data_IF_446737099974
#
_entry.id   IF_446737099974
#
_cell.length_a   1.000
_cell.length_b   1.000
_cell.length_c   1.000
_cell.angle_alpha   90.00
_cell.angle_beta   90.00
_cell.angle_gamma   90.00
#
_symmetry.space_group_name_H-M   'P 1'
#
loop_
_entity.id
_entity.type
_entity.pdbx_description
1 polymer ?
#
# COMPACT_ATOMS: atom_id res chain seq x y z
N UNK A 1 9.00 37.15 12.27
CA UNK A 1 8.42 37.70 10.92
C UNK A 1 7.18 36.81 10.87
N UNK A 2 5.74 37.35 10.99
CA UNK A 2 4.24 36.68 9.97
C UNK A 2 5.00 35.89 8.73
N UNK A 3 4.99 35.20 8.17
CA UNK A 3 5.22 34.85 6.70
C UNK A 3 3.39 35.44 6.02
N UNK A 4 3.80 34.85 4.84
CA UNK A 4 2.66 35.37 3.64
C UNK A 4 2.00 34.07 3.72
N UNK A 5 2.21 32.85 4.42
CA UNK A 5 1.51 31.54 4.45
C UNK A 5 0.52 31.68 5.56
N UNK A 6 0.93 32.52 6.54
CA UNK A 6 0.58 32.59 8.11
C UNK A 6 -0.85 33.54 8.19
N UNK A 7 -0.08 34.36 6.99
CA UNK A 7 -1.72 35.52 6.82
C UNK A 7 -2.47 35.10 5.98
N UNK A 8 -1.82 34.19 5.45
CA UNK A 8 -3.65 33.46 3.98
C UNK A 8 -4.33 32.85 5.37
N UNK A 9 -3.27 31.77 5.75
CA UNK A 9 -4.27 31.06 6.70
C UNK A 9 -5.52 31.71 8.10
N UNK A 10 -4.37 33.01 8.55
CA UNK A 10 -5.25 33.63 9.54
C UNK A 10 -6.78 34.92 8.51
N UNK A 11 -6.26 34.90 7.52
CA UNK A 11 -7.45 35.56 6.58
C UNK A 11 -8.60 34.63 6.51
N UNK A 12 -7.85 32.97 6.23
CA UNK A 12 -9.03 31.58 5.49
C UNK A 12 -9.40 31.54 6.70
N UNK A 13 -9.11 31.35 7.55
CA UNK A 13 -9.79 31.34 9.30
C UNK A 13 -11.00 31.90 9.60
N UNK A 14 -10.44 33.64 9.27
CA UNK A 14 -11.52 34.91 9.07
C UNK A 14 -13.06 34.91 7.99
N UNK A 15 -12.56 34.24 7.36
CA UNK A 15 -13.35 33.95 6.05
C UNK A 15 -13.24 35.29 4.76
N UNK A 16 -12.22 35.92 5.21
CA UNK A 16 -11.95 36.79 4.57
C UNK A 16 -10.70 35.99 2.70
N UNK A 17 -11.60 35.22 1.85
CA UNK A 17 -11.42 34.66 1.35
C UNK A 17 -10.32 35.08 0.06
N UNK A 18 -10.73 36.33 -0.32
CA UNK A 18 -9.89 37.10 -1.25
C UNK A 18 -8.35 37.77 -0.89
N UNK A 19 -8.62 37.86 0.35
CA UNK A 19 -7.09 38.10 0.97
C UNK A 19 -6.35 37.20 1.13
N UNK A 20 -7.07 35.76 1.59
CA UNK A 20 -6.04 34.57 1.91
C UNK A 20 -5.79 33.79 0.65
N UNK A 21 -6.65 34.27 -0.31
CA UNK A 21 -6.15 33.78 -2.10
C UNK A 21 -5.21 34.72 -2.43
N UNK A 22 -4.68 36.12 -2.12
CA UNK A 22 -3.65 36.83 -2.76
C UNK A 22 -2.67 36.12 -1.42
N UNK A 23 -2.80 36.11 -0.36
CA UNK A 23 -1.32 35.80 0.26
C UNK A 23 -0.67 34.56 0.48
N UNK A 24 -1.21 33.64 -0.28
CA UNK A 24 -1.37 32.24 -1.00
C UNK A 24 -0.69 32.06 -1.99
N UNK A 25 -0.99 32.84 -3.13
CA UNK A 25 -0.39 32.84 -4.17
C UNK A 25 1.01 33.70 -4.07
N UNK A 26 1.52 34.76 -3.40
CA UNK A 26 2.12 35.38 -2.64
C UNK A 26 3.39 34.16 -2.33
N UNK A 27 2.46 33.13 -1.30
CA UNK A 27 3.66 32.32 -0.57
C UNK A 27 3.80 31.42 -1.31
N UNK A 28 2.62 30.85 -2.56
CA UNK A 28 3.75 29.90 -3.86
C UNK A 28 4.00 29.86 -4.32
N UNK A 29 4.31 31.71 -5.00
CA UNK A 29 5.37 32.35 -5.92
C UNK A 29 6.97 31.47 -5.04
N UNK A 30 6.91 31.41 -3.79
CA UNK A 30 7.91 31.07 -3.05
C UNK A 30 7.98 29.66 -2.99
N UNK A 31 7.66 28.88 -3.81
CA UNK A 31 7.84 27.53 -3.89
C UNK A 31 6.97 26.59 -2.11
N UNK A 32 6.23 27.45 -1.34
CA UNK A 32 5.53 27.09 -0.58
C UNK A 32 4.33 25.63 -1.30
N UNK A 33 4.68 24.83 -0.86
CA UNK A 33 3.70 23.46 -0.72
C UNK A 33 2.08 23.65 -0.57
N UNK A 34 2.40 23.81 0.84
CA UNK A 34 1.15 23.97 2.04
C UNK A 34 0.24 25.34 1.22
N UNK A 35 0.86 26.32 0.79
CA UNK A 35 0.11 27.92 -0.25
C UNK A 35 -0.64 26.91 -1.26
N UNK A 36 0.43 26.23 -1.91
CA UNK A 36 0.11 25.58 -3.34
C UNK A 36 -1.55 24.74 -3.55
N UNK A 37 -1.34 23.86 -1.87
CA UNK A 37 -2.38 23.02 -1.60
C UNK A 37 -3.53 24.11 -1.56
N UNK A 38 -4.04 25.01 -0.92
CA UNK A 38 -4.87 25.80 -0.31
C UNK A 38 -5.76 26.59 -1.31
N UNK A 39 -4.65 27.20 -2.25
CA UNK A 39 -5.37 27.57 -3.26
C UNK A 39 -5.93 26.67 -3.78
N UNK A 40 -5.55 25.05 -4.23
CA UNK A 40 -6.08 24.30 -5.32
C UNK A 40 -7.38 23.83 -4.55
N UNK A 41 -7.06 23.76 -3.23
CA UNK A 41 -8.62 24.07 -2.27
C UNK A 41 -10.09 25.02 -2.62
N UNK A 42 -9.44 26.29 -2.56
CA UNK A 42 -9.76 27.12 -2.82
C UNK A 42 -10.38 27.42 -4.09
N UNK A 43 -9.68 27.23 -5.36
CA UNK A 43 -10.79 26.86 -6.83
C UNK A 43 -11.46 25.82 -6.87
N UNK A 44 -11.46 24.50 -5.98
CA UNK A 44 -12.26 23.46 -5.86
C UNK A 44 -13.89 24.08 -5.13
N UNK A 45 -13.42 24.85 -4.57
CA UNK A 45 -14.80 25.61 -3.58
C UNK A 45 -15.34 27.02 -4.23
N UNK A 46 -14.44 27.59 -5.13
CA UNK A 46 -14.51 29.37 -5.39
C UNK A 46 -14.78 29.77 -4.05
N UNK A 47 -14.06 29.68 -3.40
CA UNK A 47 -13.49 30.59 -2.38
C UNK A 47 -12.77 31.70 -2.67
N UNK A 48 -12.58 32.64 -2.44
CA UNK A 48 -12.04 33.68 -2.40
C UNK A 48 -11.43 34.25 -4.04
N UNK A 49 -11.89 32.88 -4.97
CA UNK A 49 -11.95 33.05 -6.57
C UNK A 49 -12.95 32.66 -7.70
N UNK A 50 -12.88 32.52 -8.66
CA UNK A 50 -14.10 31.78 -9.11
C UNK A 50 -14.17 30.21 -8.93
N UNK A 51 -14.80 29.32 -9.33
CA UNK A 51 -14.78 27.53 -9.02
C UNK A 51 -13.73 27.46 -10.34
N UNK A 52 -12.97 26.33 -10.03
CA UNK A 52 -12.45 26.13 -11.06
C UNK A 52 -11.31 24.72 -11.12
N UNK A 53 -12.08 23.84 -11.60
CA UNK A 53 -11.52 22.19 -10.69
C UNK A 53 -10.28 22.35 -11.76
N UNK A 54 -9.60 23.22 -13.17
CA UNK A 54 -8.62 22.93 -14.11
C UNK A 54 -7.45 23.43 -13.43
N UNK A 55 -7.86 24.78 -12.28
CA UNK A 55 -6.70 25.79 -11.99
C UNK A 55 -6.41 24.91 -10.30
N UNK A 56 -7.43 24.14 -10.15
CA UNK A 56 -7.66 23.13 -8.68
C UNK A 56 -6.12 22.03 -9.12
N UNK A 57 -6.19 21.34 -9.94
CA UNK A 57 -5.65 20.43 -10.64
C UNK A 57 -4.32 20.69 -10.54
N UNK A 58 -3.72 21.92 -11.59
CA UNK A 58 -2.56 22.73 -11.87
C UNK A 58 -2.18 22.82 -10.31
N UNK A 59 -2.11 23.16 -9.65
CA UNK A 59 -1.86 23.97 -8.17
C UNK A 59 -1.51 22.70 -7.06
N UNK A 60 -2.96 21.59 -7.59
CA UNK A 60 -2.24 20.31 -6.73
C UNK A 60 -1.10 19.59 -7.54
N UNK A 61 -0.80 19.68 -8.86
CA UNK A 61 0.52 19.23 -9.71
C UNK A 61 1.55 19.91 -9.52
N UNK A 62 1.71 21.14 -8.92
CA UNK A 62 2.91 21.86 -8.78
C UNK A 62 3.45 21.59 -7.31
N UNK A 63 2.06 21.13 -6.23
CA UNK A 63 2.43 20.82 -5.08
C UNK A 63 3.15 19.08 -4.85
N UNK A 64 2.64 18.60 -5.76
CA UNK A 64 2.98 16.83 -6.12
C UNK A 64 4.36 16.65 -6.31
N UNK A 65 4.70 18.10 -7.35
CA UNK A 65 5.84 17.84 -8.05
C UNK A 65 6.75 18.57 -7.30
N UNK A 66 6.98 19.08 -5.88
CA UNK A 66 7.33 19.34 -5.32
C UNK A 66 7.51 17.98 -3.61
N UNK A 67 6.93 17.11 -4.02
CA UNK A 67 6.76 16.32 -3.22
C UNK A 67 5.78 16.18 -1.88
N UNK A 68 4.69 16.92 -2.27
CA UNK A 68 3.58 17.11 -1.31
C UNK A 68 2.95 16.00 -1.52
N UNK A 69 2.63 15.04 -0.29
CA UNK A 69 2.26 13.88 0.02
C UNK A 69 0.33 14.04 -0.25
N UNK A 70 0.16 15.03 0.73
CA UNK A 70 -1.48 15.89 0.50
C UNK A 70 -1.57 16.06 -0.87
N UNK A 71 -0.91 16.36 -1.57
CA UNK A 71 -1.33 16.89 -3.14
C UNK A 71 -1.54 15.58 -3.78
N UNK A 72 -0.34 14.85 -3.71
CA UNK A 72 -0.54 13.26 -4.56
C UNK A 72 -1.81 13.16 -4.01
N UNK A 73 -2.18 13.05 -2.72
CA UNK A 73 -2.98 12.24 -2.64
C UNK A 73 -4.31 12.50 -2.73
N UNK A 74 -4.62 13.95 -2.95
CA UNK A 74 -5.80 14.76 -3.61
C UNK A 74 -5.95 14.43 -5.01
N UNK A 75 -4.75 14.71 -5.74
CA UNK A 75 -4.76 14.22 -7.19
C UNK A 75 -5.11 13.00 -7.48
N UNK A 76 -4.78 11.64 -6.59
CA UNK A 76 -5.52 10.46 -6.71
C UNK A 76 -6.77 10.65 -6.47
N UNK A 77 -7.16 11.05 -5.43
CA UNK A 77 -8.96 10.89 -5.07
C UNK A 77 -9.32 12.10 -6.16
N UNK A 78 -9.12 13.13 -6.69
CA UNK A 78 -9.53 13.69 -7.91
C UNK A 78 -10.19 12.87 -9.21
N UNK A 79 -8.93 12.13 -9.86
CA UNK A 79 -9.36 11.01 -10.69
C UNK A 79 -10.24 10.07 -10.52
N UNK A 80 -9.89 9.34 -9.09
CA UNK A 80 -10.36 7.74 -8.94
C UNK A 80 -11.91 8.46 -8.76
N UNK A 81 -12.62 9.70 -8.12
CA UNK A 81 -13.64 10.07 -8.00
C UNK A 81 -14.49 10.68 -9.66
N UNK A 82 -13.47 10.82 -10.47
CA UNK A 82 -13.98 11.96 -11.66
C UNK A 82 -14.51 13.29 -11.48
N UNK A 83 -13.82 14.15 -10.74
CA UNK A 83 -14.45 15.03 -10.18
C UNK A 83 -14.44 16.62 -11.60
N UNK A 84 -13.48 16.20 -11.88
CA UNK A 84 -13.60 16.97 -13.39
C UNK A 84 -13.81 16.32 -14.69
N UNK A 85 -15.16 14.96 -14.54
CA UNK A 85 -15.58 14.50 -15.62
C UNK A 85 -15.87 13.08 -15.20
N UNK A 86 -14.98 12.09 -15.82
CA UNK A 86 -15.62 10.49 -15.56
C UNK A 86 -14.27 9.82 -14.82
N UNK A 87 -14.23 9.01 -13.54
CA UNK A 87 -13.00 8.46 -13.37
C UNK A 87 -11.90 8.09 -13.98
N UNK A 88 -11.33 8.35 -13.44
CA UNK A 88 -9.96 7.82 -14.22
C UNK A 88 -8.48 6.90 -13.55
N UNK A 89 -9.04 5.54 -13.68
CA UNK A 89 -8.43 5.14 -12.71
C UNK A 89 -6.58 4.72 -13.05
N UNK A 90 -6.70 4.98 -14.56
CA UNK A 90 -4.75 4.78 -14.52
C UNK A 90 -4.16 6.43 -13.60
N UNK A 91 -4.74 7.53 -13.71
CA UNK A 91 -4.35 8.68 -13.23
C UNK A 91 -4.25 8.86 -11.80
N UNK A 92 -5.19 8.51 -10.96
CA UNK A 92 -5.60 7.70 -9.78
C UNK A 92 -4.14 7.06 -9.16
N UNK A 93 -4.06 5.64 -10.05
CA UNK A 93 -3.34 4.87 -9.83
C UNK A 93 -1.83 5.51 -9.49
N UNK A 94 -1.14 6.29 -10.64
CA UNK A 94 -0.28 7.02 -11.02
C UNK A 94 0.26 7.94 -9.58
N UNK A 95 -0.76 8.71 -9.26
CA UNK A 95 -0.95 9.50 -8.23
C UNK A 95 -0.71 8.70 -6.73
N UNK A 96 -1.76 7.19 -6.87
CA UNK A 96 -1.53 6.41 -5.40
C UNK A 96 0.12 6.45 -5.11
N UNK A 97 0.81 5.64 -6.62
CA UNK A 97 2.26 5.31 -6.86
C UNK A 97 3.36 6.52 -6.21
N UNK A 98 3.56 7.49 -6.25
CA UNK A 98 3.96 8.57 -6.26
C UNK A 98 3.95 8.43 -4.65
N UNK A 99 2.66 8.97 -3.92
CA UNK A 99 2.55 9.03 -2.51
C UNK A 99 2.80 7.96 -1.82
N UNK A 100 2.95 6.71 -2.61
CA UNK A 100 3.21 5.16 -1.82
C UNK A 100 4.55 4.95 -2.13
N UNK A 101 5.51 5.52 -2.61
CA UNK A 101 6.65 5.53 -2.60
C UNK A 101 7.45 6.95 -1.67
N UNK A 102 6.75 7.65 -1.43
CA UNK A 102 6.79 8.23 -0.14
C UNK A 102 6.68 7.95 1.11
N UNK A 103 6.07 6.83 1.29
CA UNK A 103 5.71 6.15 2.47
C UNK A 103 4.17 6.49 3.22
N UNK A 104 3.57 6.59 1.69
CA UNK A 104 2.14 6.86 2.18
C UNK A 104 1.59 5.80 2.28
N UNK A 105 1.03 5.29 3.83
CA UNK A 105 0.32 3.71 4.09
C UNK A 105 -0.76 3.84 3.29
N UNK A 106 -1.98 4.48 3.04
CA UNK A 106 -3.17 4.62 2.75
C UNK A 106 -3.16 5.56 1.40
N UNK A 107 -1.78 5.38 0.66
CA UNK A 107 -1.55 5.16 -0.87
C UNK A 107 -1.22 3.98 -1.22
N UNK A 108 -0.59 3.28 -0.46
CA UNK A 108 0.27 1.70 -0.20
C UNK A 108 -1.27 0.51 -0.60
N UNK A 109 -1.88 0.74 0.39
CA UNK A 109 -3.30 0.30 0.52
C UNK A 109 -3.91 0.63 -1.05
N UNK A 110 -4.28 1.40 -1.75
CA UNK A 110 -5.06 2.02 -2.62
C UNK A 110 -4.63 1.23 -3.73
N UNK A 111 -2.80 1.35 -3.61
CA UNK A 111 -2.23 0.94 -4.61
C UNK A 111 -2.59 -0.62 -4.93
N UNK A 112 -2.34 -1.37 -3.85
CA UNK A 112 -2.35 -2.42 -3.82
C UNK A 112 -3.75 -3.24 -4.05
N UNK A 113 -4.40 -2.29 -3.44
CA UNK A 113 -5.70 -3.07 -4.58
C UNK A 113 -6.49 -2.83 -5.44
N UNK A 114 -5.99 -1.54 -6.06
CA UNK A 114 -6.47 -1.55 -7.97
C UNK A 114 -5.30 -2.75 -8.43
N UNK A 115 -3.95 -2.79 -8.11
CA UNK A 115 -3.40 -4.25 -8.52
C UNK A 115 -4.35 -5.47 -8.61
N UNK A 116 -4.45 -5.42 -7.29
CA UNK A 116 -5.66 -7.11 -7.16
C UNK A 116 -6.76 -6.84 -7.79
N UNK A 117 -7.32 -6.04 -8.21
CA UNK A 117 -8.32 -5.60 -9.42
C UNK A 117 -8.63 -5.90 -10.80
N UNK A 118 -7.08 -5.56 -11.12
CA UNK A 118 -6.39 -6.03 -12.10
C UNK A 118 -5.65 -7.17 -12.76
N UNK A 119 -5.50 -8.15 -11.22
CA UNK A 119 -5.33 -9.63 -11.32
C UNK A 119 -3.29 -8.94 -11.00
N UNK A 120 -2.76 -8.66 -10.87
CA UNK A 120 -1.40 -7.84 -10.82
C UNK A 120 -1.06 -8.69 -9.19
N UNK A 121 -1.39 -10.07 -8.90
CA UNK A 121 -1.39 -10.52 -7.39
C UNK A 121 -0.63 -10.12 -6.62
N UNK A 122 1.07 -10.20 -7.31
CA UNK A 122 2.54 -10.07 -7.24
C UNK A 122 2.23 -8.82 -6.16
N UNK A 123 2.27 -7.70 -7.09
CA UNK A 123 2.14 -5.89 -7.10
C UNK A 123 1.12 -6.04 -5.70
N UNK A 124 0.17 -6.29 -5.88
CA UNK A 124 -1.09 -6.48 -4.90
C UNK A 124 -0.57 -6.78 -3.13
N UNK A 125 0.00 -8.14 -3.08
CA UNK A 125 0.74 -8.17 -1.93
C UNK A 125 2.01 -7.10 -1.77
N UNK A 126 2.85 -6.73 -2.82
CA UNK A 126 3.90 -6.00 -2.61
C UNK A 126 3.73 -4.40 -1.43
N UNK A 127 2.49 -3.85 -2.62
CA UNK A 127 2.11 -2.77 -1.74
C UNK A 127 1.35 -3.06 -0.65
N UNK A 128 0.72 -4.22 -0.21
CA UNK A 128 -0.10 -4.43 0.88
C UNK A 128 0.13 -4.48 1.68
N UNK A 129 1.23 -5.39 1.79
CA UNK A 129 2.47 -5.90 3.03
C UNK A 129 2.79 -4.22 3.15
N UNK A 130 3.86 -3.87 2.15
CA UNK A 130 4.40 -2.73 2.89
C UNK A 130 3.62 -1.42 3.65
N UNK A 131 2.04 -1.45 3.36
CA UNK A 131 0.95 -0.67 3.89
C UNK A 131 0.90 -1.15 5.56
N UNK A 132 0.72 -2.56 5.60
CA UNK A 132 0.72 -3.08 7.01
C UNK A 132 1.47 -2.93 7.87
N UNK A 133 3.01 -2.81 7.25
CA UNK A 133 4.51 -2.31 8.33
C UNK A 133 4.43 -0.89 8.35
N UNK A 134 3.32 -0.53 7.20
CA UNK A 134 3.60 1.29 7.66
C UNK A 134 2.35 1.41 8.74
N UNK A 135 1.22 0.40 9.30
CA UNK A 135 0.85 0.59 10.40
C UNK A 135 -0.93 1.08 10.10
N UNK A 136 -0.98 0.52 8.20
CA UNK A 136 -2.57 0.76 7.26
C UNK A 136 -3.45 -0.19 7.99
N UNK A 137 -4.46 0.01 9.35
CA UNK A 137 -5.07 -1.47 9.63
C UNK A 137 -6.01 -2.06 8.61
N UNK A 138 -6.37 -1.79 7.36
CA UNK A 138 -7.30 -1.91 6.52
C UNK A 138 -6.25 -3.33 5.49
N UNK A 139 -4.43 -2.47 5.42
CA UNK A 139 -3.88 -3.47 4.92
C UNK A 139 -3.24 -4.68 5.96
N UNK A 140 -3.20 -4.54 7.31
CA UNK A 140 -3.14 -5.37 8.27
C UNK A 140 -4.15 -6.34 8.29
N UNK A 141 -5.98 -5.82 8.03
CA UNK A 141 -6.71 -7.01 7.93
C UNK A 141 -6.38 -7.83 6.59
N UNK A 142 -5.80 -7.29 5.45
CA UNK A 142 -6.27 -7.91 4.39
C UNK A 142 -4.91 -8.98 4.23
N UNK A 143 -3.60 -8.82 4.65
CA UNK A 143 -2.44 -9.69 5.26
C UNK A 143 -2.47 -10.26 6.16
N UNK A 144 -2.94 -11.63 6.37
CA UNK A 144 -2.12 -12.50 7.39
C UNK A 144 -0.79 -12.38 7.39
N UNK A 145 0.08 -12.02 8.81
CA UNK A 145 1.33 -11.99 8.82
C UNK A 145 1.45 -13.41 9.95
N UNK A 146 2.07 -14.64 9.81
CA UNK A 146 2.58 -15.56 10.80
C UNK A 146 3.95 -15.40 11.07
N UNK A 147 4.71 -15.82 11.60
CA UNK A 147 6.36 -16.07 11.88
C UNK A 147 6.88 -16.86 12.68
N UNK A 148 7.62 -17.58 12.67
CA UNK A 148 8.54 -18.77 13.47
C UNK A 148 9.57 -18.04 13.91
N UNK A 149 9.92 -17.01 13.48
CA UNK A 149 11.13 -16.34 13.91
C UNK A 149 11.33 -15.79 15.16
N UNK A 150 13.07 -16.59 15.36
CA UNK A 150 13.47 -15.34 16.57
C UNK A 150 12.62 -16.52 17.70
N UNK A 151 11.72 -17.80 17.64
CA UNK A 151 10.87 -18.61 18.18
C UNK A 151 11.92 -19.68 18.94
N UNK A 152 12.88 -19.98 17.84
CA UNK A 152 13.40 -21.25 17.49
C UNK A 152 15.34 -20.68 16.70
N UNK A 153 16.52 -20.84 17.14
CA UNK A 153 17.40 -20.88 16.98
C UNK A 153 18.23 -21.78 15.79
N UNK A 154 17.48 -22.58 16.13
CA UNK A 154 18.13 -23.95 14.58
C UNK A 154 17.26 -23.63 13.65
N UNK A 155 18.62 -23.58 12.50
CA UNK A 155 18.08 -23.15 10.89
C UNK A 155 18.25 -24.51 10.55
N UNK A 156 17.97 -24.57 9.37
CA UNK A 156 17.83 -26.06 8.09
C UNK A 156 19.50 -25.12 7.44
N UNK A 157 20.57 -25.73 7.92
CA UNK A 157 21.58 -25.46 7.63
C UNK A 157 21.80 -25.89 5.94
N UNK A 158 21.49 -26.74 5.84
CA UNK A 158 20.99 -27.23 4.55
C UNK A 158 20.43 -26.73 3.44
N UNK A 159 19.47 -26.28 3.91
CA UNK A 159 18.40 -25.30 3.24
C UNK A 159 19.37 -24.23 2.89
N UNK A 160 19.75 -23.28 3.72
CA UNK A 160 20.63 -22.30 3.73
C UNK A 160 21.69 -22.15 2.74
N UNK A 161 22.30 -22.87 2.82
CA UNK A 161 23.53 -23.17 1.99
C UNK A 161 23.32 -23.07 0.80
N UNK A 162 22.05 -23.85 -0.08
CA UNK A 162 21.78 -23.14 -1.17
C UNK A 162 22.03 -21.58 -1.52
N UNK A 163 21.72 -21.89 -3.37
CA UNK A 163 21.65 -20.02 -3.49
C UNK A 163 19.87 -19.82 -4.01
N UNK A 164 19.46 -18.95 -4.07
CA UNK A 164 18.16 -18.13 -4.20
C UNK A 164 17.00 -18.99 -4.53
N UNK A 165 18.00 -19.53 -5.98
CA UNK A 165 17.01 -19.94 -7.19
C UNK A 165 16.50 -21.88 -6.20
N UNK A 166 17.70 -22.33 -6.08
CA UNK A 166 17.45 -23.54 -5.06
C UNK A 166 17.00 -23.36 -4.31
N UNK A 167 16.97 -22.70 -3.04
CA UNK A 167 15.87 -22.50 -2.00
C UNK A 167 14.20 -22.52 -3.02
N UNK A 168 13.80 -21.55 -3.69
CA UNK A 168 12.88 -21.19 -4.60
C UNK A 168 12.00 -22.48 -4.98
N UNK A 169 13.24 -23.11 -5.55
CA UNK A 169 12.58 -24.32 -6.45
C UNK A 169 12.32 -25.62 -5.47
N UNK A 170 13.22 -25.22 -3.93
CA UNK A 170 12.40 -26.27 -3.04
C UNK A 170 11.30 -25.85 -2.72
N UNK A 171 10.94 -24.54 -2.45
CA UNK A 171 9.86 -24.14 -1.91
C UNK A 171 8.77 -24.50 -2.54
N UNK A 172 8.83 -24.05 -3.65
CA UNK A 172 7.77 -24.26 -5.15
C UNK A 172 7.40 -25.88 -4.66
N UNK A 173 8.45 -26.81 -4.61
CA UNK A 173 8.09 -28.38 -4.81
C UNK A 173 7.92 -28.87 -3.78
N UNK A 174 8.09 -28.17 -2.52
CA UNK A 174 6.94 -28.76 -0.83
C UNK A 174 5.75 -27.89 -1.29
N UNK A 175 5.55 -27.14 -1.87
CA UNK A 175 3.84 -26.33 -2.07
C UNK A 175 2.84 -27.23 -2.76
N UNK A 176 3.66 -27.50 -4.09
CA UNK A 176 3.04 -28.78 -4.95
C UNK A 176 2.78 -30.01 -4.23
N UNK A 177 4.07 -30.64 -3.58
CA UNK A 177 3.64 -31.94 -3.44
C UNK A 177 2.94 -32.41 -1.96
N UNK A 178 2.84 -31.21 -0.92
CA UNK A 178 2.66 -31.42 0.06
C UNK A 178 1.77 -30.63 0.91
N UNK A 179 1.38 -28.89 0.75
CA UNK A 179 0.80 -28.12 0.93
C UNK A 179 -0.74 -28.27 -0.21
N UNK A 180 -0.68 -27.85 -1.34
CA UNK A 180 -1.63 -27.79 -2.65
C UNK A 180 -2.76 -29.30 -2.16
N UNK A 181 -2.24 -30.65 -2.22
CA UNK A 181 -2.92 -31.53 -2.15
C UNK A 181 -4.25 -31.65 -1.28
N UNK A 182 -3.29 -31.24 0.00
CA UNK A 182 -4.36 -31.12 1.55
C UNK A 182 -5.25 -29.75 1.29
N UNK A 183 -4.92 -28.43 1.01
CA UNK A 183 -5.37 -27.38 0.62
C UNK A 183 -6.92 -27.70 -0.33
N UNK A 184 -6.33 -28.58 -1.47
CA UNK A 184 -7.58 -28.79 -2.68
C UNK A 184 -8.50 -30.21 -2.04
N UNK A 185 -8.15 -31.04 -1.43
CA UNK A 185 -9.17 -31.83 -0.40
C UNK A 185 -10.49 -31.13 0.00
N UNK A 186 -10.09 -29.77 0.97
CA UNK A 186 -10.90 -28.90 1.02
C UNK A 186 -11.58 -27.81 -0.16
N UNK A 187 -11.44 -27.69 -1.01
CA UNK A 187 -12.28 -26.96 -2.24
C UNK A 187 -11.31 -25.81 -1.97
N UNK A 188 -10.13 -25.72 -1.32
CA UNK A 188 -9.34 -24.59 -1.04
C UNK A 188 -8.06 -24.71 -2.21
N UNK A 189 -7.15 -23.97 -2.11
CA UNK A 189 -6.25 -23.85 -3.03
C UNK A 189 -4.98 -22.97 -2.45
N UNK A 190 -3.47 -22.78 -3.06
CA UNK A 190 -2.69 -22.14 -2.51
C UNK A 190 -1.65 -21.62 -3.92
N UNK A 191 -1.44 -20.69 -4.10
CA UNK A 191 -0.55 -20.14 -4.74
C UNK A 191 1.23 -19.76 -4.15
N UNK A 192 2.39 -19.98 -4.59
CA UNK A 192 3.70 -19.20 -4.18
C UNK A 192 3.29 -17.88 -5.19
N UNK A 193 3.12 -16.86 -4.92
CA UNK A 193 3.66 -15.37 -5.02
C UNK A 193 4.78 -14.88 -5.10
N UNK A 194 5.85 -14.91 -4.02
CA UNK A 194 6.89 -14.76 -3.98
C UNK A 194 7.98 -15.63 -2.80
N UNK A 195 8.40 -15.51 -2.97
CA UNK A 195 10.10 -16.38 -2.16
C UNK A 195 11.29 -15.15 -1.94
N UNK A 196 11.70 -14.28 -0.74
CA UNK A 196 12.76 -13.96 -0.29
C UNK A 196 13.57 -14.26 0.15
N UNK A 197 15.01 -15.00 -0.02
CA UNK A 197 16.20 -15.29 0.50
C UNK A 197 16.58 -14.16 1.53
N UNK A 198 17.02 -14.90 2.77
CA UNK A 198 17.82 -13.73 3.47
C UNK A 198 17.67 -14.64 4.96
N UNK A 199 18.28 -13.95 6.05
CA UNK A 199 18.58 -14.02 6.97
C UNK A 199 16.99 -15.07 8.01
N UNK A 200 15.95 -14.18 7.68
CA UNK A 200 14.86 -14.61 7.78
C UNK A 200 14.05 -14.65 6.43
N UNK A 201 13.72 -16.07 5.49
CA UNK A 201 13.35 -15.87 4.16
C UNK A 201 11.58 -15.32 4.54
N UNK A 202 11.23 -14.72 3.72
CA UNK A 202 9.69 -14.49 3.18
C UNK A 202 9.13 -15.15 2.22
N UNK A 203 7.50 -15.80 2.78
CA UNK A 203 7.05 -16.81 1.44
C UNK A 203 5.76 -15.87 1.51
N UNK A 204 5.43 -15.57 0.54
CA UNK A 204 4.10 -14.77 -0.28
C UNK A 204 3.36 -15.74 -0.97
N UNK A 205 1.89 -15.71 -0.08
CA UNK A 205 1.29 -17.11 -0.60
C UNK A 205 -0.46 -16.08 -1.05
N UNK A 206 -1.04 -16.88 -2.12
CA UNK A 206 -2.43 -16.40 -2.40
C UNK A 206 -3.17 -17.53 -2.25
N UNK A 207 -3.92 -17.54 -1.31
CA UNK A 207 -5.12 -18.43 -0.77
C UNK A 207 -6.30 -18.36 -1.70
N UNK A 208 -6.80 -19.41 -2.81
CA UNK A 208 -7.50 -19.79 -3.26
C UNK A 208 -8.68 -20.44 -3.11
N UNK A 209 -9.97 -19.57 -2.51
CA UNK A 209 -10.91 -20.69 -2.25
C UNK A 209 -11.50 -20.38 -1.07
N UNK A 210 -12.77 -20.74 -0.63
CA UNK A 210 -13.22 -21.26 0.68
C UNK A 210 -12.91 -22.03 1.92
N UNK A 211 -11.77 -21.59 2.72
CA UNK A 211 -11.59 -22.15 3.57
C UNK A 211 -12.53 -21.56 4.89
N UNK A 212 -13.55 -22.04 5.19
CA UNK A 212 -14.03 -21.53 6.26
C UNK A 212 -13.30 -22.03 7.23
N UNK A 213 -13.22 -21.41 7.92
CA UNK A 213 -11.59 -22.32 9.08
C UNK A 213 -12.19 -23.21 9.74
N UNK A 214 -13.15 -24.16 9.63
CA UNK A 214 -14.28 -25.44 9.84
C UNK A 214 -13.96 -26.49 10.48
N UNK A 215 -13.45 -27.30 9.43
CA UNK A 215 -12.71 -28.68 9.57
C UNK A 215 -11.52 -29.21 9.94
N UNK A 216 -10.61 -28.54 10.54
CA UNK A 216 -8.78 -28.78 10.36
C UNK A 216 -8.98 -28.49 12.20
N UNK A 217 -9.48 -28.33 12.70
CA UNK A 217 -9.21 -28.09 14.42
C UNK A 217 -9.04 -26.82 15.42
N UNK A 218 -8.42 -27.02 16.11
CA UNK A 218 -8.22 -25.36 16.92
C UNK A 218 -7.32 -24.79 16.90
N UNK A 219 -6.77 -24.57 15.41
CA UNK A 219 -5.72 -23.88 14.86
C UNK A 219 -6.28 -23.45 13.83
N UNK A 220 -5.38 -21.97 13.15
CA UNK A 220 -5.87 -21.92 12.34
C UNK A 220 -5.20 -21.88 11.03
N UNK A 221 -5.70 -21.96 9.22
CA UNK A 221 -5.37 -22.31 7.76
C UNK A 221 -3.50 -21.71 8.15
N UNK A 222 -3.48 -20.58 8.98
CA UNK A 222 -1.85 -19.87 8.60
C UNK A 222 -1.54 -20.75 9.57
N UNK A 223 -1.20 -21.29 11.14
CA UNK A 223 -0.76 -22.01 12.01
C UNK A 223 -0.08 -23.01 11.38
N UNK A 224 -1.12 -24.08 10.86
CA UNK A 224 -1.62 -25.49 10.08
C UNK A 224 0.07 -25.14 8.94
N UNK A 225 -0.07 -24.05 8.44
CA UNK A 225 1.02 -23.66 6.79
C UNK A 225 2.57 -23.47 7.97
N UNK A 226 2.35 -22.47 8.92
CA UNK A 226 3.72 -22.51 9.42
C UNK A 226 4.17 -23.58 9.73
N UNK A 227 3.80 -24.72 10.26
CA UNK A 227 4.46 -25.69 11.09
C UNK A 227 4.82 -26.52 9.95
N UNK A 228 3.82 -26.36 8.66
CA UNK A 228 4.48 -27.60 7.19
C UNK A 228 5.58 -26.77 7.09
N UNK A 229 5.83 -25.35 7.12
CA UNK A 229 7.37 -24.43 6.63
C UNK A 229 8.47 -24.67 7.60
N UNK A 230 7.71 -25.24 8.86
CA UNK A 230 9.26 -24.96 9.81
C UNK A 230 9.37 -26.30 9.60
N UNK A 231 9.00 -27.86 9.42
CA UNK A 231 9.08 -28.87 9.11
C UNK A 231 9.90 -29.14 8.21
N UNK A 232 10.12 -28.05 7.11
CA UNK A 232 10.63 -28.45 5.71
C UNK A 232 11.67 -27.50 5.22
N UNK A 233 11.64 -26.10 5.35
CA UNK A 233 12.16 -25.00 5.07
C UNK A 233 12.74 -24.59 6.06
N UNK A 234 12.72 -23.64 7.10
CA UNK A 234 13.14 -23.44 8.56
C UNK A 234 12.40 -23.18 9.43
N UNK A 235 12.92 -22.99 10.58
CA UNK A 235 12.49 -22.36 11.78
C UNK A 235 12.31 -20.48 12.05
N UNK A 236 12.78 -20.39 11.34
CA UNK A 236 12.78 -18.43 10.95
C UNK A 236 12.66 -18.00 10.01
N UNK A 237 11.19 -18.53 9.51
CA UNK A 237 10.37 -17.83 8.37
C UNK A 237 9.89 -17.24 8.73
N UNK A 238 9.20 -16.48 7.58
CA UNK A 238 7.86 -15.23 7.90
C UNK A 238 6.86 -15.44 6.70
N UNK A 239 5.73 -15.56 6.52
CA UNK A 239 4.48 -16.00 5.86
C UNK A 239 3.45 -14.66 5.92
N UNK A 240 3.32 -14.71 4.56
CA UNK A 240 2.36 -13.27 4.41
C UNK A 240 1.01 -13.92 3.15
N UNK A 241 0.27 -14.22 3.93
CA UNK A 241 -0.88 -14.84 2.99
C UNK A 241 -2.37 -13.48 2.64
N UNK A 242 -2.53 -13.35 1.56
CA UNK A 242 -3.63 -12.42 0.69
C UNK A 242 -4.69 -13.62 0.62
#
# INVERSE_FOLDING_TARGET
MITQFDKGVRAYENKAYPAAYQHFEEAASEENRDAMVNLALMHMKGAGCERDLQSAEKWFEKAASLGHTHAMMSLAHFYEKGMDGKPDKERALKYYLQAADHGVADAQLKAGMIFREQGEISRAMQYLITAAHNNNPQAQALITYVSNAGLDERTNEMFRSLDEARQKALVEHMIETKIRPTLEADSGGIELINYVAGAVPQVWLNYLGACSGCHLGSTSTADMLLDRFEALIDKNVVLYLM
#
